data_IF_075913634639
#
_entry.id   IF_075913634639
#
_cell.length_a   1.000
_cell.length_b   1.000
_cell.length_c   1.000
_cell.angle_alpha   90.00
_cell.angle_beta   90.00
_cell.angle_gamma   90.00
#
_symmetry.space_group_name_H-M   'P 1'
#
loop_
_entity.id
_entity.type
_entity.pdbx_description
1 polymer ?
#
# COMPACT_ATOMS: atom_id res chain seq x y z
N UNK A 1 -21.45 -10.88 -9.74
CA UNK A 1 -20.09 -11.44 -9.99
C UNK A 1 -19.34 -10.84 -9.40
N UNK A 2 -19.00 -10.90 -8.45
CA UNK A 2 -17.43 -9.78 -7.78
C UNK A 2 -16.06 -10.51 -7.97
N UNK A 3 -15.55 -9.92 -8.95
CA UNK A 3 -13.85 -10.53 -9.30
C UNK A 3 -13.18 -10.27 -8.13
N UNK A 4 -13.17 -10.84 -7.12
CA UNK A 4 -12.33 -11.33 -6.11
C UNK A 4 -10.69 -11.00 -6.68
N UNK A 5 -10.64 -9.59 -6.41
CA UNK A 5 -8.66 -8.99 -7.11
C UNK A 5 -8.33 -9.47 -6.41
N UNK A 6 -7.73 -10.84 -6.25
CA UNK A 6 -6.84 -11.37 -5.36
C UNK A 6 -5.40 -11.28 -5.83
N UNK A 7 -4.70 -10.52 -5.71
CA UNK A 7 -3.45 -10.58 -6.08
C UNK A 7 -2.64 -11.88 -5.58
N UNK A 8 -1.85 -12.60 -7.09
CA UNK A 8 -1.25 -13.42 -6.53
C UNK A 8 -0.09 -13.38 -5.74
N UNK A 9 0.32 -13.96 -4.65
CA UNK A 9 2.08 -13.58 -4.30
C UNK A 9 2.80 -14.24 -5.21
N UNK A 10 3.38 -13.31 -6.00
CA UNK A 10 4.42 -14.65 -6.71
C UNK A 10 5.54 -13.69 -6.25
N UNK A 11 6.56 -14.26 -6.49
CA UNK A 11 8.14 -14.25 -5.98
C UNK A 11 8.51 -12.96 -7.19
N UNK A 12 7.72 -13.15 -8.06
CA UNK A 12 8.11 -11.56 -8.26
C UNK A 12 7.51 -10.15 -8.68
N UNK A 13 6.04 -10.40 -8.06
CA UNK A 13 5.29 -9.26 -7.06
C UNK A 13 5.75 -9.04 -5.95
N UNK A 14 6.39 -9.79 -5.11
CA UNK A 14 7.16 -9.71 -4.06
C UNK A 14 8.64 -8.73 -4.28
N UNK A 15 9.23 -9.13 -5.29
CA UNK A 15 10.41 -8.59 -5.49
C UNK A 15 9.99 -7.21 -6.23
N UNK A 16 9.38 -7.12 -7.04
CA UNK A 16 8.68 -5.82 -7.10
C UNK A 16 8.25 -4.59 -6.36
N UNK A 17 7.40 -5.26 -5.48
CA UNK A 17 7.15 -4.62 -4.05
C UNK A 17 8.28 -4.02 -3.42
N UNK A 18 9.35 -4.61 -2.91
CA UNK A 18 10.36 -4.82 -2.25
C UNK A 18 11.37 -3.56 -2.92
N UNK A 19 11.51 -3.45 -4.06
CA UNK A 19 12.24 -2.65 -5.05
C UNK A 19 11.77 -1.41 -4.87
N UNK A 20 10.34 -1.24 -5.39
CA UNK A 20 9.78 -0.48 -5.03
C UNK A 20 9.63 0.53 -3.57
N UNK A 21 9.39 -0.09 -2.85
CA UNK A 21 9.82 0.70 -1.30
C UNK A 21 10.76 0.14 -0.61
N UNK A 22 12.37 -0.29 -1.34
CA UNK A 22 13.44 0.46 -0.94
C UNK A 22 13.67 2.09 -2.06
N UNK A 23 13.41 2.07 -3.00
CA UNK A 23 13.81 3.03 -3.59
C UNK A 23 13.14 4.59 -2.88
N UNK A 24 11.59 4.30 -2.61
CA UNK A 24 11.26 5.44 -1.27
C UNK A 24 11.46 6.03 -0.53
N UNK A 25 12.27 4.93 0.44
CA UNK A 25 12.79 4.56 1.45
C UNK A 25 14.48 5.43 1.39
N UNK A 26 15.17 5.42 -0.15
CA UNK A 26 16.23 6.04 -0.28
C UNK A 26 15.91 7.41 -0.27
N UNK A 27 15.15 7.85 -0.95
CA UNK A 27 14.49 9.24 -1.11
C UNK A 27 13.54 10.07 0.20
N UNK A 28 13.26 8.94 1.58
CA UNK A 28 12.69 9.04 2.87
C UNK A 28 11.56 9.96 2.54
N UNK A 29 10.53 9.13 1.48
CA UNK A 29 9.19 9.09 1.16
C UNK A 29 8.78 8.49 1.52
N UNK A 30 7.53 8.79 2.63
CA UNK A 30 6.49 8.14 2.97
C UNK A 30 5.72 7.52 2.55
N UNK A 31 5.64 5.93 2.19
CA UNK A 31 4.89 5.15 1.72
C UNK A 31 3.65 4.58 2.62
N UNK A 32 2.68 4.68 1.44
CA UNK A 32 1.43 4.23 1.90
C UNK A 32 0.91 2.88 1.22
N UNK A 33 -0.09 1.73 1.51
CA UNK A 33 -0.91 0.83 1.10
C UNK A 33 -1.37 1.34 -0.01
N UNK A 34 -2.33 2.94 -0.38
CA UNK A 34 -2.69 3.61 -1.70
C UNK A 34 -1.64 3.67 -2.74
N UNK A 35 -0.13 4.15 -1.78
CA UNK A 35 0.99 4.37 -3.09
C UNK A 35 1.31 3.23 -3.58
N UNK A 36 1.16 1.75 -2.92
CA UNK A 36 2.07 0.80 -3.26
C UNK A 36 0.62 0.12 -4.52
N UNK A 37 -0.67 0.50 -3.92
CA UNK A 37 -1.81 -0.09 -4.95
C UNK A 37 -1.83 0.43 -6.56
N UNK A 38 -1.34 1.93 -6.16
CA UNK A 38 -1.27 3.13 -7.70
C UNK A 38 0.01 2.35 -8.22
N UNK A 39 0.80 2.11 -7.51
CA UNK A 39 2.18 1.59 -8.26
C UNK A 39 2.32 0.24 -9.12
N UNK A 40 1.58 -1.08 -8.06
CA UNK A 40 0.94 -1.79 -9.29
C UNK A 40 -0.50 -1.70 -9.69
N UNK A 41 -1.16 -0.86 -9.96
CA UNK A 41 -1.86 -0.26 -11.12
C UNK A 41 -1.13 0.23 -12.02
N UNK A 42 -0.09 0.81 -12.18
CA UNK A 42 0.67 1.35 -13.51
C UNK A 42 1.72 0.58 -13.60
N UNK A 43 1.83 -0.87 -13.13
CA UNK A 43 2.44 -1.75 -13.82
C UNK A 43 1.62 -3.07 -14.27
N UNK A 44 0.32 -1.83 -14.55
CA UNK A 44 -0.65 -3.69 -15.04
C UNK A 44 -0.92 -4.49 -13.77
N UNK A 45 -0.66 -5.06 -12.97
CA UNK A 45 -0.05 -6.02 -12.28
C UNK A 45 -1.24 -5.93 -10.82
N UNK A 46 -2.55 -4.66 -10.60
CA UNK A 46 -3.90 -4.35 -10.46
C UNK A 46 -4.58 -3.36 -10.59
N UNK A 47 -5.53 -4.42 -11.38
CA UNK A 47 -6.51 -3.28 -11.82
C UNK A 47 -7.84 -3.21 -11.00
N UNK A 48 -7.82 -1.98 -11.11
CA UNK A 48 -9.37 -1.33 -10.33
C UNK A 48 -9.28 0.03 -11.14
N UNK A 49 -10.91 0.21 -10.29
CA UNK A 49 -11.50 1.45 -10.70
C UNK A 49 -11.35 1.99 -9.85
N UNK A 50 -10.63 3.83 -10.31
CA UNK A 50 -10.25 4.96 -9.46
C UNK A 50 -11.85 5.59 -9.55
N UNK A 51 -12.59 5.77 -9.80
CA UNK A 51 -13.85 6.52 -10.11
C UNK A 51 -14.74 5.53 -8.93
N UNK A 52 -14.29 4.29 -9.20
CA UNK A 52 -15.74 3.47 -8.24
C UNK A 52 -14.35 3.20 -6.35
N UNK A 53 -15.55 3.92 -5.14
CA UNK A 53 -15.00 3.73 -4.30
C UNK A 53 -14.66 2.19 -3.87
N UNK A 54 -15.74 1.78 -4.21
CA UNK A 54 -15.88 0.19 -3.60
C UNK A 54 -14.91 -0.62 -4.22
N UNK A 55 -14.19 -0.55 -5.40
CA UNK A 55 -13.29 -1.25 -5.86
C UNK A 55 -11.97 -0.89 -5.54
N UNK A 56 -11.39 0.65 -5.29
CA UNK A 56 -10.56 1.17 -5.41
C UNK A 56 -10.15 1.01 -3.50
N UNK A 57 -11.27 0.79 -2.45
CA UNK A 57 -11.26 0.49 -1.24
C UNK A 57 -11.14 -1.20 -1.59
N UNK A 58 -11.38 -2.23 -2.48
CA UNK A 58 -11.19 -3.42 -2.62
C UNK A 58 -9.79 -3.34 -2.49
N UNK A 59 -9.52 -2.64 -3.36
CA UNK A 59 -7.92 -3.01 -3.79
C UNK A 59 -6.80 -2.68 -3.20
N UNK A 60 -7.14 -1.55 -2.32
CA UNK A 60 -6.26 -1.32 -0.63
C UNK A 60 -6.40 -2.29 0.41
N UNK A 61 -7.51 -3.08 0.55
CA UNK A 61 -7.60 -4.21 1.49
C UNK A 61 -6.71 -5.62 1.06
N UNK A 62 -6.64 -5.53 -0.63
CA UNK A 62 -5.93 -6.61 -1.16
C UNK A 62 -4.12 -6.25 -0.93
N UNK A 63 -3.94 -5.07 -1.21
CA UNK A 63 -2.79 -4.83 -0.91
C UNK A 63 -1.89 -4.71 0.39
N UNK A 64 -2.90 -4.26 1.50
CA UNK A 64 -2.62 -4.26 2.69
C UNK A 64 -2.43 -5.95 3.15
N UNK A 65 -3.18 -6.79 2.62
CA UNK A 65 -2.97 -8.24 2.56
C UNK A 65 -1.63 -8.01 2.24
N UNK A 66 -0.95 -8.32 0.47
CA UNK A 66 0.10 -8.55 0.31
C UNK A 66 0.77 -7.92 0.82
N UNK A 67 1.18 -6.85 1.67
CA UNK A 67 1.89 -6.28 2.68
C UNK A 67 2.06 -6.75 3.70
N UNK A 68 1.09 -7.45 4.62
CA UNK A 68 1.15 -8.43 5.98
C UNK A 68 1.77 -9.40 5.54
N UNK A 69 1.76 -9.99 4.48
CA UNK A 69 2.50 -11.44 4.02
C UNK A 69 3.57 -11.66 3.74
N UNK A 70 4.12 -10.01 3.34
CA UNK A 70 6.01 -10.24 2.75
C UNK A 70 6.28 -9.38 4.46
N UNK A 71 5.47 -9.60 5.38
CA UNK A 71 6.46 -8.71 6.85
C UNK A 71 6.30 -7.66 6.52
N UNK A 72 5.81 -6.56 6.35
CA UNK A 72 5.32 -5.51 6.07
C UNK A 72 4.26 -5.19 7.53
N UNK A 73 4.67 -4.36 8.43
CA UNK A 73 3.87 -4.11 9.66
C UNK A 73 2.74 -2.51 9.54
N UNK A 74 1.48 -2.67 9.74
CA UNK A 74 0.77 -1.69 9.67
C UNK A 74 1.38 -0.72 10.50
N UNK A 75 1.81 0.53 10.75
CA UNK A 75 1.80 1.63 11.14
C UNK A 75 1.08 1.99 12.31
N UNK A 76 1.30 2.27 13.23
CA UNK A 76 0.16 3.00 14.20
C UNK A 76 0.17 4.62 14.11
N UNK A 77 -1.22 5.06 14.02
CA UNK A 77 -1.41 6.55 13.99
C UNK A 77 -0.93 6.88 15.35
N UNK A 78 0.19 7.81 15.22
CA UNK A 78 0.36 8.71 16.13
C UNK A 78 -0.62 8.91 16.33
N UNK A 79 -1.18 9.46 17.64
CA UNK A 79 -2.02 10.44 18.75
C UNK A 79 -1.48 11.60 18.74
N UNK A 80 -1.96 12.40 17.93
CA UNK A 80 -1.23 13.40 19.02
C UNK A 80 0.14 13.53 18.60
N UNK A 81 0.79 14.70 17.86
CA UNK A 81 1.32 15.90 17.61
C UNK A 81 0.96 17.11 16.71
N UNK A 82 0.74 17.95 17.24
CA UNK A 82 -0.14 19.04 16.45
C UNK A 82 1.06 19.42 15.46
N UNK A 83 1.15 18.66 14.49
CA UNK A 83 1.44 19.80 12.88
C UNK A 83 0.01 20.06 12.04
N UNK A 84 -0.41 21.20 11.98
CA UNK A 84 -1.74 22.08 11.23
C UNK A 84 -1.05 21.34 9.51
N UNK A 85 -1.34 20.51 9.43
CA UNK A 85 -1.87 20.53 7.47
C UNK A 85 -2.95 19.10 7.48
N UNK A 86 -3.54 20.35 6.76
CA UNK A 86 -5.19 19.60 6.53
C UNK A 86 -5.56 18.94 5.60
N UNK A 87 -6.89 18.19 5.96
CA UNK A 87 -7.45 17.10 5.18
C UNK A 87 -7.27 15.74 5.62
N UNK A 88 -8.20 15.50 6.76
CA UNK A 88 -8.84 13.79 6.18
C UNK A 88 -8.61 13.24 5.22
N UNK A 89 -7.67 12.25 6.03
CA UNK A 89 -7.35 11.18 5.04
C UNK A 89 -6.90 10.08 5.87
N UNK A 90 -8.35 8.48 5.44
CA UNK A 90 -7.68 7.70 6.20
C UNK A 90 -6.51 7.24 5.42
N UNK A 91 -5.39 7.56 6.41
CA UNK A 91 -4.04 6.56 5.96
C UNK A 91 -3.10 6.70 7.00
N UNK A 92 -3.32 4.78 7.33
CA UNK A 92 -2.44 4.31 7.53
C UNK A 92 -1.35 4.59 7.06
N UNK A 93 -0.50 5.21 7.91
CA UNK A 93 1.28 4.87 7.66
C UNK A 93 1.42 3.26 7.70
N UNK A 94 1.78 3.05 6.30
CA UNK A 94 2.86 1.37 6.89
C UNK A 94 4.19 2.21 7.17
N UNK A 95 4.57 2.15 8.47
CA UNK A 95 5.67 2.37 8.79
C UNK A 95 6.79 0.92 8.36
N UNK A 96 6.83 0.92 7.12
CA UNK A 96 7.86 0.00 6.45
C UNK A 96 9.09 -0.24 7.30
N UNK A 97 9.04 -0.62 8.22
CA UNK A 97 10.30 -0.80 8.74
C UNK A 97 9.68 -2.93 8.48
N UNK A 98 10.65 -3.19 7.66
CA UNK A 98 10.91 -5.20 7.66
C UNK A 98 11.60 -5.13 8.27
N UNK A 99 11.14 -5.69 9.85
CA UNK A 99 11.57 -6.55 10.75
C UNK A 99 12.70 -7.65 10.29
N UNK A 100 13.68 -6.89 9.41
CA UNK A 100 15.02 -8.26 9.39
C UNK A 100 15.42 -8.59 11.33
#
# INVERSE_FOLDING_TARGET
MSLRTRLPITSDLAKIIQDFVRQRRQGRYRTVAKDVAHFLRSQNLLEFDIESQSSTQAAYRSTQRVLAKLGYKRGKKKRGLSLRVCEANINIVICMFRIC
#
